data_IF_113270996382
#
_entry.id   IF_113270996382
#
_cell.length_a   1.000
_cell.length_b   1.000
_cell.length_c   1.000
_cell.angle_alpha   90.00
_cell.angle_beta   90.00
_cell.angle_gamma   90.00
#
_symmetry.space_group_name_H-M   'P 1'
#
loop_
_entity.id
_entity.type
_entity.pdbx_description
1 polymer ?
#
# COMPACT_ATOMS: atom_id res chain seq x y z
N UNK A 1 -33.36 38.98 16.22
CA UNK A 1 -32.92 38.54 15.28
C UNK A 1 -31.37 38.64 14.97
N UNK A 2 -30.22 38.09 15.77
CA UNK A 2 -28.99 38.01 15.56
C UNK A 2 -28.58 36.71 16.47
N UNK A 3 -28.72 35.78 15.69
CA UNK A 3 -28.11 34.68 15.90
C UNK A 3 -28.11 33.57 14.74
N UNK A 4 -27.31 33.71 13.81
CA UNK A 4 -27.79 32.54 12.48
C UNK A 4 -26.62 33.43 11.49
N UNK A 5 -25.21 33.21 11.55
CA UNK A 5 -24.09 33.97 10.82
C UNK A 5 -22.34 33.88 11.82
N UNK A 6 -21.95 32.48 12.12
CA UNK A 6 -20.94 32.75 12.41
C UNK A 6 -20.32 30.94 12.47
N UNK A 7 -20.93 30.27 11.41
CA UNK A 7 -20.75 28.50 11.47
C UNK A 7 -20.16 28.67 9.83
N UNK A 8 -19.13 29.12 9.64
CA UNK A 8 -18.34 28.76 7.77
C UNK A 8 -16.97 29.18 7.75
N UNK A 9 -16.12 28.57 8.52
CA UNK A 9 -14.47 28.34 8.23
C UNK A 9 -14.06 27.73 8.82
N UNK A 10 -14.42 26.04 8.65
CA UNK A 10 -13.72 25.04 8.96
C UNK A 10 -12.57 24.67 7.81
N UNK A 11 -11.54 25.53 7.79
CA UNK A 11 -10.46 25.45 7.31
C UNK A 11 -10.17 24.08 7.36
N UNK A 12 -10.24 23.17 6.20
CA UNK A 12 -9.78 22.04 5.98
C UNK A 12 -8.57 21.65 5.54
N UNK A 13 -7.28 22.83 6.09
CA UNK A 13 -5.93 22.42 5.68
C UNK A 13 -5.51 21.36 6.44
N UNK A 14 -5.69 20.31 5.85
CA UNK A 14 -4.95 18.51 6.24
C UNK A 14 -3.83 18.98 7.74
N UNK A 15 -3.83 19.62 8.54
CA UNK A 15 -2.79 19.65 9.69
C UNK A 15 -1.89 18.21 9.73
N UNK A 16 -0.61 17.86 8.77
CA UNK A 16 -0.02 17.73 9.26
C UNK A 16 0.68 16.89 10.53
N UNK A 17 0.65 15.71 11.36
CA UNK A 17 0.51 15.62 12.14
C UNK A 17 1.82 15.73 13.00
N UNK A 18 2.09 16.39 14.06
CA UNK A 18 3.35 16.69 14.63
C UNK A 18 4.16 15.22 14.83
N UNK A 19 5.13 15.21 14.91
CA UNK A 19 6.22 14.37 15.82
C UNK A 19 6.07 13.97 16.92
N UNK A 20 5.13 14.47 17.90
CA UNK A 20 4.55 14.45 19.09
C UNK A 20 3.44 13.60 19.16
N UNK A 21 2.38 13.78 18.22
CA UNK A 21 1.41 13.06 17.91
C UNK A 21 1.70 11.77 17.39
N UNK A 22 2.02 11.34 16.25
CA UNK A 22 3.19 9.90 16.08
C UNK A 22 3.59 9.10 17.42
N UNK A 23 4.18 9.99 18.29
CA UNK A 23 4.68 9.35 19.44
C UNK A 23 3.86 9.16 20.73
N UNK A 24 2.71 9.67 20.39
CA UNK A 24 1.59 9.44 21.29
C UNK A 24 0.78 8.30 20.83
N UNK A 25 0.94 7.88 19.70
CA UNK A 25 0.20 7.02 18.71
C UNK A 25 1.09 5.84 18.57
N UNK A 26 1.73 6.25 18.86
CA UNK A 26 3.28 4.69 18.49
C UNK A 26 3.32 4.48 20.04
N UNK A 27 2.97 4.83 21.25
CA UNK A 27 3.66 4.54 22.98
C UNK A 27 1.90 4.21 23.52
N UNK A 28 1.06 4.75 22.68
CA UNK A 28 -0.80 3.92 22.92
C UNK A 28 -0.54 2.70 23.06
N UNK A 29 -1.75 1.89 24.26
CA UNK A 29 -2.02 0.45 24.36
C UNK A 29 -2.57 0.54 23.55
N UNK A 30 -3.94 1.48 23.20
CA UNK A 30 -4.99 1.20 22.19
C UNK A 30 -4.48 1.20 20.78
N UNK A 31 -3.70 0.41 20.28
CA UNK A 31 -3.48 1.19 18.68
C UNK A 31 -4.13 0.68 17.58
N UNK A 32 -5.21 -0.24 18.08
CA UNK A 32 -6.27 -1.24 17.24
C UNK A 32 -7.19 0.01 17.11
N UNK A 33 -7.64 0.56 18.21
CA UNK A 33 -8.99 1.24 18.05
C UNK A 33 -8.68 2.73 17.69
N UNK A 34 -7.27 3.69 17.72
CA UNK A 34 -6.70 4.74 16.73
C UNK A 34 -7.04 4.14 15.35
N UNK A 35 -6.63 3.00 14.85
CA UNK A 35 -6.57 2.64 13.37
C UNK A 35 -8.04 2.66 12.96
N UNK A 36 -9.01 2.12 13.58
CA UNK A 36 -10.34 2.04 13.78
C UNK A 36 -10.88 3.21 13.23
N UNK A 37 -10.57 4.43 14.29
CA UNK A 37 -11.37 5.73 14.84
C UNK A 37 -10.54 6.34 13.08
N UNK A 38 -9.39 6.43 13.38
CA UNK A 38 -8.51 7.13 12.58
C UNK A 38 -9.09 7.01 11.03
N UNK A 39 -9.08 5.76 10.22
CA UNK A 39 -8.99 5.21 9.01
C UNK A 39 -10.61 4.70 8.85
N UNK A 40 -11.46 4.65 9.06
CA UNK A 40 -13.00 4.32 9.19
C UNK A 40 -13.78 5.11 7.70
N UNK A 41 -13.19 6.27 7.12
CA UNK A 41 -13.97 7.04 6.50
C UNK A 41 -13.12 6.39 5.04
N UNK A 42 -11.95 6.47 4.45
CA UNK A 42 -11.68 6.38 3.78
C UNK A 42 -10.21 5.63 3.66
N UNK A 43 -10.41 4.24 3.57
CA UNK A 43 -9.07 3.43 3.89
C UNK A 43 -8.45 3.52 2.86
N UNK A 44 -7.85 4.46 2.02
CA UNK A 44 -6.90 4.83 1.24
C UNK A 44 -5.12 5.17 1.75
N UNK A 45 -4.55 4.76 0.95
CA UNK A 45 -2.76 4.90 1.00
C UNK A 45 -2.65 6.22 1.26
N UNK A 46 -3.12 7.77 0.83
CA UNK A 46 -2.40 8.55 0.91
C UNK A 46 -3.31 9.51 2.31
N UNK A 47 -4.53 9.15 2.79
CA UNK A 47 -5.03 8.70 4.06
C UNK A 47 -4.10 8.63 5.11
N UNK A 48 -3.86 7.22 5.12
CA UNK A 48 -3.35 6.05 6.07
C UNK A 48 -1.39 7.30 6.08
N UNK A 49 -1.36 7.11 4.97
CA UNK A 49 0.13 8.25 4.71
C UNK A 49 -0.17 9.88 5.92
N UNK A 50 -1.02 10.30 5.86
CA UNK A 50 -1.19 11.51 5.93
C UNK A 50 -1.43 11.35 7.79
N UNK A 51 -1.54 10.44 8.36
CA UNK A 51 -1.51 10.09 9.69
C UNK A 51 -0.92 9.51 10.00
N UNK A 52 0.33 9.03 9.83
CA UNK A 52 1.55 8.54 10.08
C UNK A 52 1.59 7.18 10.47
N UNK A 53 1.03 6.07 9.93
CA UNK A 53 0.48 4.86 10.38
C UNK A 53 1.83 3.78 10.32
N UNK A 54 2.24 3.84 9.39
CA UNK A 54 3.48 3.05 9.10
C UNK A 54 4.49 3.50 9.97
N UNK A 55 4.60 4.58 10.14
CA UNK A 55 5.45 4.77 11.64
C UNK A 55 4.65 4.55 13.18
N UNK A 56 3.74 4.61 13.43
CA UNK A 56 3.45 4.46 14.67
C UNK A 56 2.80 3.08 15.12
N UNK A 57 2.24 2.23 13.97
CA UNK A 57 1.58 1.09 14.08
C UNK A 57 2.77 -0.26 14.44
N UNK A 58 2.84 -0.62 15.37
CA UNK A 58 3.44 -1.56 16.09
C UNK A 58 3.57 -2.99 15.81
N UNK A 59 2.15 -3.64 15.67
CA UNK A 59 1.75 -5.29 15.20
C UNK A 59 2.22 -5.03 13.70
N UNK A 60 2.66 -5.99 13.26
CA UNK A 60 2.87 -6.45 11.69
C UNK A 60 1.41 -7.04 11.49
N UNK A 61 0.91 -7.24 12.24
CA UNK A 61 -0.16 -7.92 11.88
C UNK A 61 -1.76 -7.35 11.46
N UNK A 62 -1.83 -5.99 12.77
CA UNK A 62 -2.63 -5.43 12.13
C UNK A 62 -2.21 -4.59 10.59
N UNK A 63 -0.84 -3.85 10.71
CA UNK A 63 -0.37 -3.39 9.29
C UNK A 63 -0.64 -4.27 8.11
N UNK A 64 -0.85 -5.62 8.11
CA UNK A 64 -1.09 -5.94 7.33
C UNK A 64 -2.18 -6.30 6.65
N UNK A 65 -3.37 -5.88 8.12
CA UNK A 65 -4.76 -6.47 7.39
C UNK A 65 -5.59 -4.56 7.34
N UNK A 66 -4.70 -3.64 7.40
CA UNK A 66 -4.66 -2.61 6.57
C UNK A 66 -4.27 -2.13 5.71
N UNK A 67 -3.26 -2.95 5.22
CA UNK A 67 -2.99 -3.09 3.95
C UNK A 67 -3.92 -4.04 2.98
N UNK A 68 -4.67 -4.65 3.34
CA UNK A 68 -5.13 -5.89 2.57
C UNK A 68 -7.02 -4.96 2.65
N UNK A 69 -7.16 -3.93 3.80
CA UNK A 69 -8.04 -3.14 3.27
C UNK A 69 -7.96 -2.09 2.47
N UNK A 70 -6.46 -1.45 2.14
CA UNK A 70 -6.45 -0.56 1.26
C UNK A 70 -6.55 -1.19 -0.03
N UNK A 71 -6.22 -2.46 -0.21
CA UNK A 71 -5.93 -3.14 -1.37
C UNK A 71 -7.42 -3.48 -1.97
N UNK A 72 -8.25 -3.42 -1.04
CA UNK A 72 -9.95 -3.75 -1.52
C UNK A 72 -10.46 -2.38 -1.92
N UNK A 73 -10.51 -1.52 -1.27
CA UNK A 73 -10.75 0.02 -1.53
C UNK A 73 -10.36 0.49 -3.39
N UNK A 74 -8.46 0.14 -3.66
CA UNK A 74 -8.36 0.38 -4.69
C UNK A 74 -9.02 -0.22 -5.65
N UNK A 75 -9.13 -1.64 -5.58
CA UNK A 75 -9.85 -2.77 -6.24
C UNK A 75 -11.38 -2.01 -7.04
N UNK A 76 -12.13 -1.40 -5.87
CA UNK A 76 -13.13 -1.54 -5.80
C UNK A 76 -13.54 -0.03 -6.59
N UNK A 77 -12.47 1.21 -6.60
CA UNK A 77 -12.63 2.09 -7.14
C UNK A 77 -12.41 2.24 -8.83
N UNK A 78 -11.86 1.04 -9.28
CA UNK A 78 -11.10 1.34 -10.52
C UNK A 78 -11.68 -0.01 -11.21
N UNK A 79 -11.51 -1.09 -10.48
CA UNK A 79 -11.98 -2.62 -11.10
C UNK A 79 -11.13 -3.17 -11.57
N UNK A 80 -10.08 -2.66 -11.32
CA UNK A 80 -8.76 -2.99 -12.31
C UNK A 80 -7.85 -3.67 -10.88
N UNK A 81 -7.28 -4.95 -11.37
CA UNK A 81 -6.26 -5.78 -10.68
C UNK A 81 -5.18 -5.08 -10.72
N UNK A 82 -4.69 -4.58 -11.58
CA UNK A 82 -3.32 -3.89 -11.33
C UNK A 82 -3.48 -2.79 -10.21
N UNK A 83 -4.11 -2.46 -9.73
CA UNK A 83 -4.34 -0.87 -8.61
C UNK A 83 -4.02 -1.16 -7.70
N UNK A 84 -4.52 -2.55 -7.22
CA UNK A 84 -4.65 -3.69 -5.87
C UNK A 84 -3.35 -4.44 -5.83
N UNK A 85 -2.46 -4.36 -7.48
CA UNK A 85 -1.50 -5.65 -7.44
C UNK A 85 -0.41 -5.49 -6.28
N UNK A 86 0.01 -4.21 -6.10
CA UNK A 86 1.17 -3.76 -4.92
C UNK A 86 1.09 -4.30 -3.82
N UNK A 87 -0.52 -4.07 -3.50
CA UNK A 87 -0.83 -4.57 -1.98
C UNK A 87 -0.74 -5.83 -1.82
N UNK A 88 -1.34 -6.45 -2.67
CA UNK A 88 -1.49 -8.39 -2.48
C UNK A 88 -0.26 -8.65 -2.64
N UNK A 89 0.82 -8.23 -3.39
CA UNK A 89 2.17 -8.77 -3.75
C UNK A 89 3.39 -9.06 -2.34
N UNK A 90 2.85 -7.38 -1.92
CA UNK A 90 3.53 -7.04 -0.59
C UNK A 90 3.11 -8.34 0.71
N UNK A 91 2.01 -8.28 0.80
CA UNK A 91 1.29 -9.55 1.86
C UNK A 91 0.85 -10.82 1.45
N UNK A 92 2.01 -11.32 0.23
CA UNK A 92 2.54 -12.52 -0.40
C UNK A 92 1.18 -13.24 -1.06
N UNK A 93 0.09 -12.95 -1.15
CA UNK A 93 -1.23 -13.01 -1.27
C UNK A 93 -2.09 -13.31 -3.21
N UNK A 94 -0.83 -13.69 -3.36
CA UNK A 94 -0.62 -14.31 -5.12
C UNK A 94 -1.46 -14.70 -5.60
N UNK A 95 -2.79 -15.55 -4.97
CA UNK A 95 -3.76 -16.28 -4.99
C UNK A 95 -4.80 -15.57 -5.20
N UNK A 96 -4.41 -14.49 -5.01
CA UNK A 96 -6.18 -13.96 -5.21
C UNK A 96 -5.55 -12.48 -6.68
N UNK A 97 -4.97 -12.74 -6.47
CA UNK A 97 -4.46 -11.39 -7.91
C UNK A 97 -4.87 -12.36 -9.11
N UNK A 98 -4.45 -13.46 -9.06
CA UNK A 98 -4.94 -14.44 -10.05
C UNK A 98 -6.51 -14.92 -10.57
N UNK A 99 -7.25 -14.84 -9.26
CA UNK A 99 -8.60 -15.04 -9.45
C UNK A 99 -8.94 -13.82 -9.61
N UNK A 100 -8.75 -12.72 -9.47
CA UNK A 100 -8.98 -10.71 -9.95
C UNK A 100 -8.17 -11.17 -11.39
N UNK A 101 -7.38 -11.45 -11.75
CA UNK A 101 -7.36 -11.44 -13.00
C UNK A 101 -8.50 -12.16 -14.21
N UNK A 102 -8.54 -13.46 -13.59
CA UNK A 102 -9.57 -14.48 -13.92
C UNK A 102 -11.16 -13.71 -14.31
N UNK A 103 -11.21 -12.85 -13.11
CA UNK A 103 -12.81 -12.47 -13.25
C UNK A 103 -12.81 -11.37 -14.25
N UNK A 104 -11.76 -10.20 -13.75
CA UNK A 104 -11.17 -9.25 -14.92
C UNK A 104 -11.20 -9.92 -16.61
N UNK A 105 -11.11 -11.35 -16.66
CA UNK A 105 -10.99 -11.63 -18.27
C UNK A 105 -9.68 -11.18 -18.42
N UNK A 106 -8.32 -10.90 -18.10
CA UNK A 106 -6.97 -10.56 -18.18
C UNK A 106 -6.23 -12.06 -17.95
N UNK A 107 -6.78 -12.97 -18.58
CA UNK A 107 -5.71 -14.46 -18.44
C UNK A 107 -4.36 -14.34 -18.65
N UNK A 108 -4.07 -13.80 -19.34
CA UNK A 108 -2.37 -13.44 -19.50
C UNK A 108 -1.79 -13.35 -18.20
N UNK A 109 -2.50 -12.21 -17.82
CA UNK A 109 -1.62 -11.94 -16.31
C UNK A 109 -2.08 -13.19 -15.18
N UNK A 110 -3.03 -13.51 -15.25
CA UNK A 110 -3.44 -14.89 -14.08
C UNK A 110 -2.69 -16.02 -14.52
N UNK A 111 -2.29 -16.11 -15.70
CA UNK A 111 -1.24 -17.27 -15.64
C UNK A 111 0.17 -16.88 -15.34
N UNK A 112 0.53 -15.76 -15.84
CA UNK A 112 2.07 -15.32 -15.43
C UNK A 112 1.90 -15.24 -13.99
N UNK A 113 1.19 -15.10 -12.84
CA UNK A 113 0.80 -14.95 -11.58
C UNK A 113 0.80 -16.49 -11.10
N UNK A 114 0.22 -17.35 -11.70
CA UNK A 114 0.17 -18.70 -11.39
C UNK A 114 1.63 -19.23 -10.98
N UNK A 115 2.64 -18.96 -11.87
CA UNK A 115 3.97 -19.69 -11.57
C UNK A 115 4.39 -19.56 -10.59
N UNK A 116 5.91 -19.80 -10.12
CA UNK A 116 6.30 -20.02 -9.20
C UNK A 116 7.76 -19.23 -9.07
N UNK A 117 7.76 -18.09 -8.84
CA UNK A 117 8.94 -17.24 -8.39
C UNK A 117 9.92 -16.97 -7.28
N UNK A 118 10.06 -18.49 -7.06
CA UNK A 118 10.61 -19.02 -6.62
C UNK A 118 12.13 -19.53 -7.60
N UNK A 119 11.32 -19.87 -8.26
CA UNK A 119 12.42 -20.39 -9.64
C UNK A 119 13.01 -19.27 -10.39
N UNK A 120 14.22 -19.42 -10.72
CA UNK A 120 14.93 -17.99 -11.34
C UNK A 120 14.47 -17.57 -12.95
N UNK A 121 14.14 -18.82 -13.13
CA UNK A 121 13.51 -18.18 -14.68
C UNK A 121 12.59 -17.03 -14.74
N UNK A 122 11.29 -17.79 -13.25
CA UNK A 122 9.95 -16.70 -13.20
C UNK A 122 10.49 -15.09 -12.77
N UNK A 123 11.72 -15.29 -11.79
CA UNK A 123 12.35 -14.10 -10.91
C UNK A 123 12.56 -13.05 -12.24
N UNK A 124 14.00 -14.07 -13.01
CA UNK A 124 14.00 -13.03 -14.00
C UNK A 124 12.93 -12.20 -14.59
N UNK A 125 12.11 -12.94 -15.10
CA UNK A 125 11.00 -12.47 -15.98
C UNK A 125 10.30 -11.86 -14.89
N UNK A 126 9.81 -11.74 -14.12
CA UNK A 126 9.34 -10.45 -13.15
C UNK A 126 9.92 -9.13 -13.12
N UNK A 127 11.30 -9.17 -13.07
CA UNK A 127 12.61 -8.45 -13.02
C UNK A 127 12.60 -7.45 -14.11
N UNK A 128 12.55 -8.56 -15.06
CA UNK A 128 12.49 -7.77 -16.29
C UNK A 128 10.87 -6.62 -16.43
N UNK A 129 9.99 -7.35 -16.20
CA UNK A 129 8.67 -7.05 -16.35
C UNK A 129 8.79 -5.36 -15.70
N UNK A 130 9.67 -5.25 -14.47
CA UNK A 130 9.81 -4.56 -13.35
C UNK A 130 10.40 -3.42 -14.33
N UNK A 131 11.57 -3.08 -14.71
CA UNK A 131 12.59 -2.60 -15.35
C UNK A 131 11.21 -2.03 -16.57
N UNK A 132 10.56 -2.74 -17.50
CA UNK A 132 9.69 -2.44 -18.54
C UNK A 132 8.45 -1.36 -18.02
N UNK A 133 8.12 -1.23 -16.25
CA UNK A 133 7.25 -0.95 -15.65
C UNK A 133 7.55 0.35 -15.63
N UNK A 134 9.06 0.91 -15.12
CA UNK A 134 10.15 2.15 -14.91
C UNK A 134 10.40 2.73 -15.91
N UNK A 135 10.66 2.23 -17.47
CA UNK A 135 10.87 3.04 -17.84
C UNK A 135 9.36 3.70 -18.55
N UNK A 136 8.22 3.20 -18.00
CA UNK A 136 6.53 3.78 -18.46
C UNK A 136 6.32 4.81 -17.54
N UNK A 137 7.35 4.74 -16.23
CA UNK A 137 6.56 5.76 -15.56
C UNK A 137 5.94 4.98 -14.33
N UNK A 138 5.41 3.71 -14.39
CA UNK A 138 4.50 3.03 -13.44
C UNK A 138 5.10 2.50 -12.13
N UNK A 139 5.33 3.47 -11.54
CA UNK A 139 6.51 2.83 -10.52
C UNK A 139 5.99 2.07 -9.45
N UNK A 140 4.94 2.30 -8.74
CA UNK A 140 4.11 1.30 -8.26
C UNK A 140 3.87 0.14 -8.69
N UNK A 141 3.21 -0.20 -9.68
CA UNK A 141 3.77 -1.60 -10.45
C UNK A 141 5.12 -2.00 -10.36
N UNK A 142 5.94 -1.17 -10.78
CA UNK A 142 7.17 -1.40 -11.09
C UNK A 142 7.83 -2.19 -9.43
N UNK A 143 7.44 -1.56 -8.67
CA UNK A 143 7.93 -1.99 -7.23
C UNK A 143 7.23 -3.24 -6.58
N UNK A 144 6.02 -3.15 -6.91
CA UNK A 144 5.40 -4.77 -6.72
C UNK A 144 6.29 -5.83 -7.65
N UNK A 145 6.66 -5.75 -9.16
CA UNK A 145 7.54 -6.72 -10.08
C UNK A 145 8.64 -7.24 -9.00
N UNK A 146 9.25 -5.80 -8.36
CA UNK A 146 10.32 -6.21 -7.65
C UNK A 146 10.61 -7.04 -6.93
N UNK A 147 9.27 -6.34 -6.16
CA UNK A 147 9.33 -7.42 -4.45
C UNK A 147 8.63 -8.92 -5.28
N UNK A 148 7.84 -9.06 -6.11
CA UNK A 148 7.69 -10.39 -6.41
C UNK A 148 8.79 -11.55 -6.99
N UNK A 149 9.70 -10.37 -7.45
CA UNK A 149 10.86 -11.30 -7.86
C UNK A 149 12.15 -11.92 -6.65
N UNK A 150 11.62 -11.35 -5.42
CA UNK A 150 12.33 -11.39 -4.14
C UNK A 150 13.76 -10.60 -4.22
N UNK A 151 13.24 -9.36 -5.12
CA UNK A 151 14.08 -8.22 -4.85
C UNK A 151 13.48 -6.82 -4.10
N UNK A 152 13.54 -6.94 -2.83
CA UNK A 152 12.92 -5.89 -1.79
C UNK A 152 13.80 -4.79 -2.12
N UNK A 153 15.41 -4.70 -2.01
CA UNK A 153 15.94 -3.84 -2.06
C UNK A 153 15.58 -2.67 -3.34
N UNK A 154 15.64 -3.16 -4.28
CA UNK A 154 15.12 -2.68 -5.67
C UNK A 154 13.70 -1.93 -5.49
N UNK A 155 12.89 -2.73 -4.68
CA UNK A 155 11.18 -2.18 -4.44
C UNK A 155 11.47 -1.06 -3.52
N UNK A 156 11.87 -1.49 -2.21
CA UNK A 156 12.12 -0.06 -1.55
C UNK A 156 12.91 0.90 -1.97
N UNK A 157 14.08 0.94 -3.00
CA UNK A 157 14.47 1.77 -3.60
C UNK A 157 13.52 2.60 -4.52
N UNK A 158 12.49 2.04 -5.04
CA UNK A 158 11.64 2.52 -5.82
C UNK A 158 10.70 3.80 -4.83
N UNK A 159 10.28 2.87 -4.10
CA UNK A 159 9.44 3.60 -2.92
C UNK A 159 9.99 4.98 -2.47
N UNK A 160 11.44 5.01 -2.18
CA UNK A 160 11.91 5.99 -1.94
C UNK A 160 12.20 7.40 -2.75
N UNK A 161 12.94 6.84 -4.09
CA UNK A 161 13.39 7.85 -4.79
C UNK A 161 12.49 7.95 -5.95
N UNK A 162 11.59 7.32 -6.26
CA UNK A 162 10.53 7.67 -7.20
C UNK A 162 9.23 8.10 -6.86
N UNK A 163 8.84 7.34 -5.82
CA UNK A 163 7.61 6.96 -5.26
C UNK A 163 7.49 8.54 -3.71
N UNK A 164 8.87 8.86 -3.83
CA UNK A 164 9.03 9.58 -2.39
C UNK A 164 7.93 9.29 -0.85
N UNK A 165 8.21 8.13 -1.17
CA UNK A 165 7.18 7.71 0.01
C UNK A 165 8.29 6.86 0.70
N UNK A 166 8.90 7.55 1.90
CA UNK A 166 9.78 6.70 3.21
C UNK A 166 8.99 5.89 3.73
N UNK A 167 7.64 6.31 3.98
CA UNK A 167 6.60 5.48 5.13
C UNK A 167 6.24 4.72 4.35
N UNK A 168 5.89 4.34 2.89
CA UNK A 168 5.50 3.35 1.90
C UNK A 168 6.83 2.25 2.14
N UNK A 169 7.80 2.60 1.98
CA UNK A 169 9.58 1.83 1.98
C UNK A 169 9.17 1.08 3.27
N UNK A 170 9.27 1.81 4.86
CA UNK A 170 9.23 1.19 5.93
C UNK A 170 7.94 -0.10 6.04
N UNK A 171 7.08 0.60 5.58
CA UNK A 171 6.18 -0.64 5.38
C UNK A 171 6.34 -1.89 4.69
N UNK A 172 7.03 -1.30 3.41
CA UNK A 172 7.33 -3.05 2.85
C UNK A 172 8.28 -3.62 3.20
N UNK A 173 9.71 -2.73 3.60
CA UNK A 173 10.49 -3.72 4.77
C UNK A 173 9.88 -4.68 5.87
N UNK A 174 8.94 -3.85 6.84
CA UNK A 174 8.17 -4.40 7.76
C UNK A 174 7.19 -5.88 7.72
N UNK A 175 6.75 -5.63 6.34
CA UNK A 175 5.51 -6.54 5.64
C UNK A 175 6.46 -7.92 4.62
N UNK A 176 7.73 -7.85 4.63
CA UNK A 176 8.41 -8.07 3.51
C UNK A 176 9.69 -9.08 4.37
N UNK A 177 10.31 -8.25 4.86
CA UNK A 177 11.56 -8.85 5.70
C UNK A 177 11.48 -9.56 7.09
N UNK A 178 10.30 -8.68 7.34
CA UNK A 178 9.87 -9.22 9.27
C UNK A 178 10.69 -8.72 10.16
#
# INVERSE_FOLDING_TARGET
KHASKARKDANTGQQKLSSSDICWAYHSESQQVLIETCVAGECDWPSARSIGVGYWVKSRAALQDLCGKIAKVHFMKNHDPNDCLFWYIILGKKGVLVDLFRTCKQERFAEFFKNDFKEDRWRIAAKKNAYALMSKRRYELAAAYFALSGDIGDAVQICVKNLKDYQLALVVCRIMEG
#
